data_IF_879929014099
#
_entry.id   IF_879929014099
#
_cell.length_a   1.000
_cell.length_b   1.000
_cell.length_c   1.000
_cell.angle_alpha   90.00
_cell.angle_beta   90.00
_cell.angle_gamma   90.00
#
_symmetry.space_group_name_H-M   'P 1'
#
loop_
_entity.id
_entity.type
_entity.pdbx_description
1 polymer ?
#
# COMPACT_ATOMS: atom_id res chain seq x y z
N UNK A 1 -3.01 -11.81 20.60
CA UNK A 1 -2.92 -11.23 20.51
C UNK A 1 -4.12 -10.36 20.52
N UNK A 2 -4.00 -9.67 20.54
CA UNK A 2 -4.76 -9.04 21.15
C UNK A 2 -5.21 -8.64 20.15
N UNK A 3 -5.61 -8.07 19.45
CA UNK A 3 -5.39 -7.20 18.88
C UNK A 3 -6.31 -6.12 19.22
N UNK A 4 -6.46 -5.63 19.76
CA UNK A 4 -7.43 -4.77 19.70
C UNK A 4 -6.77 -3.74 19.00
N UNK A 5 -7.62 -3.41 19.11
CA UNK A 5 -6.61 -2.62 18.99
C UNK A 5 -7.86 -1.49 18.54
N UNK A 6 -7.78 -0.57 18.54
CA UNK A 6 -8.75 0.37 18.59
C UNK A 6 -9.55 0.64 17.49
N UNK A 7 -10.62 0.18 17.11
CA UNK A 7 -11.06 0.07 15.80
C UNK A 7 -11.24 1.77 15.50
N UNK A 8 -11.36 2.38 16.26
CA UNK A 8 -12.07 3.51 16.08
C UNK A 8 -11.15 4.64 15.15
N UNK A 9 -9.90 3.69 14.69
CA UNK A 9 -8.84 4.66 13.33
C UNK A 9 -9.26 3.77 12.33
N UNK A 10 -9.93 4.90 11.79
CA UNK A 10 -10.15 4.47 9.87
C UNK A 10 -9.00 3.94 9.41
N UNK A 11 -7.84 4.15 9.45
CA UNK A 11 -6.64 3.85 8.87
C UNK A 11 -6.72 2.36 9.33
N UNK A 12 -6.11 2.07 10.54
CA UNK A 12 -6.15 0.41 10.86
C UNK A 12 -8.08 -0.31 10.30
N UNK A 13 -9.00 0.07 10.48
CA UNK A 13 -9.86 -0.85 9.25
C UNK A 13 -9.44 -0.96 7.87
N UNK A 14 -9.06 -0.09 7.13
CA UNK A 14 -8.80 -0.33 5.83
C UNK A 14 -7.50 -1.05 6.23
N UNK A 15 -6.68 -1.27 6.85
CA UNK A 15 -5.61 -2.10 7.05
C UNK A 15 -5.94 -3.52 7.32
N UNK A 16 -6.55 -3.97 8.31
CA UNK A 16 -7.24 -5.22 7.91
C UNK A 16 -8.02 -5.89 7.00
N UNK A 17 -8.68 -4.75 6.41
CA UNK A 17 -9.21 -5.68 5.51
C UNK A 17 -8.13 -5.75 4.48
N UNK A 18 -6.96 -4.95 4.36
CA UNK A 18 -5.76 -5.60 3.18
C UNK A 18 -5.21 -6.78 4.00
N UNK A 19 -4.76 -7.00 5.31
CA UNK A 19 -4.21 -7.84 5.80
C UNK A 19 -5.23 -9.46 5.52
N UNK A 20 -6.14 -9.16 5.47
CA UNK A 20 -7.50 -10.36 5.47
C UNK A 20 -7.42 -10.72 3.64
N UNK A 21 -7.06 -9.72 3.11
CA UNK A 21 -7.19 -10.04 1.47
C UNK A 21 -5.62 -10.85 1.24
N UNK A 22 -4.72 -9.81 2.15
CA UNK A 22 -3.23 -11.02 1.52
C UNK A 22 -3.27 -12.29 2.10
N UNK A 23 -4.13 -12.56 3.27
CA UNK A 23 -3.84 -13.85 3.91
C UNK A 23 -4.04 -14.54 2.78
N UNK A 24 -5.69 -13.95 2.26
CA UNK A 24 -6.13 -15.54 1.40
C UNK A 24 -5.58 -15.37 0.57
N UNK A 25 -4.64 -14.27 -0.92
CA UNK A 25 -4.23 -14.42 -1.47
C UNK A 25 -2.83 -15.26 -1.43
N UNK A 26 -2.11 -15.59 0.23
CA UNK A 26 -1.28 -16.31 0.22
C UNK A 26 -1.55 -17.88 0.49
N UNK A 27 -2.26 -17.65 0.88
CA UNK A 27 -2.62 -18.95 1.27
C UNK A 27 -3.42 -19.84 -0.46
N UNK A 28 -3.36 -18.88 -1.20
CA UNK A 28 -4.07 -19.64 -2.74
C UNK A 28 -2.65 -19.57 -3.43
N UNK A 29 -2.02 -18.63 -3.08
CA UNK A 29 -0.73 -18.52 -4.39
C UNK A 29 0.53 -18.61 -3.73
N UNK A 30 1.38 -19.19 -3.43
CA UNK A 30 2.84 -19.33 -3.11
C UNK A 30 3.10 -19.65 -2.16
N UNK A 31 4.58 -19.26 -1.91
CA UNK A 31 5.55 -19.60 -1.20
C UNK A 31 5.09 -18.65 0.12
N UNK A 32 4.78 -17.20 -0.54
CA UNK A 32 4.67 -15.99 0.52
C UNK A 32 5.34 -15.02 0.61
N UNK A 33 6.34 -15.50 -0.54
CA UNK A 33 7.58 -13.99 -1.15
C UNK A 33 6.69 -13.24 -1.71
N UNK A 34 7.46 -12.04 -1.03
CA UNK A 34 8.78 -11.76 -0.39
C UNK A 34 7.71 -11.42 1.08
N UNK A 35 8.96 -11.81 2.07
CA UNK A 35 7.90 -11.73 3.50
C UNK A 35 7.68 -9.53 3.71
N UNK A 36 7.02 -9.12 4.21
CA UNK A 36 6.91 -8.18 4.72
C UNK A 36 6.15 -7.55 5.81
N UNK A 37 6.00 -6.58 6.02
CA UNK A 37 5.48 -6.05 7.58
C UNK A 37 5.19 -5.21 7.42
N UNK A 38 3.91 -4.45 7.70
CA UNK A 38 2.84 -3.69 7.75
C UNK A 38 2.82 -2.51 8.79
N UNK A 39 3.46 -1.49 9.43
CA UNK A 39 3.51 -0.90 10.98
C UNK A 39 2.80 0.33 10.42
N UNK A 40 2.59 0.96 11.84
CA UNK A 40 1.23 2.08 11.54
C UNK A 40 2.96 3.17 12.09
N UNK A 41 3.13 4.46 11.51
CA UNK A 41 4.37 5.19 12.20
C UNK A 41 2.86 6.69 12.89
N UNK A 42 3.60 6.94 13.71
CA UNK A 42 2.62 7.46 14.49
C UNK A 42 3.12 9.39 13.87
N UNK A 43 2.04 9.87 14.61
CA UNK A 43 2.22 11.80 13.77
C UNK A 43 3.51 12.23 14.40
N UNK A 44 4.18 13.04 13.86
CA UNK A 44 4.56 13.94 14.06
C UNK A 44 4.84 15.30 13.91
N UNK A 45 4.67 15.78 14.81
CA UNK A 45 4.72 17.72 14.65
C UNK A 45 3.23 17.70 13.73
N UNK A 46 3.21 18.53 12.76
CA UNK A 46 2.76 18.82 11.65
C UNK A 46 2.65 17.55 10.79
N UNK A 47 3.28 16.64 11.01
CA UNK A 47 2.88 15.40 10.06
C UNK A 47 2.09 14.44 10.01
N UNK A 48 1.61 14.11 9.24
CA UNK A 48 0.55 13.35 9.50
C UNK A 48 0.99 11.39 9.75
N UNK A 49 0.49 11.00 10.78
CA UNK A 49 0.58 9.51 10.35
C UNK A 49 0.67 8.75 9.28
N UNK A 50 1.63 7.67 9.00
CA UNK A 50 1.60 7.39 7.91
C UNK A 50 1.63 5.53 7.59
N UNK A 51 1.42 4.99 7.34
CA UNK A 51 1.36 3.77 7.13
C UNK A 51 2.68 3.16 6.40
N UNK A 52 3.60 2.34 6.80
CA UNK A 52 4.50 1.53 5.98
C UNK A 52 4.40 0.12 5.84
N UNK A 53 4.68 -0.30 3.85
CA UNK A 53 4.62 -1.95 3.65
C UNK A 53 5.95 -1.56 3.35
N UNK A 54 6.23 -2.64 3.99
CA UNK A 54 8.35 -3.03 4.12
C UNK A 54 8.29 -4.48 3.50
N UNK A 55 8.96 -4.55 2.54
CA UNK A 55 9.06 -6.24 1.83
C UNK A 55 10.35 -6.32 1.76
N UNK A 56 10.91 -7.20 1.79
CA UNK A 56 11.96 -8.02 2.02
C UNK A 56 12.15 -8.36 1.16
N UNK A 57 13.15 -7.99 -0.14
CA UNK A 57 13.77 -7.81 -1.37
C UNK A 57 14.95 -8.19 -1.40
N UNK A 58 15.85 -8.46 -0.83
CA UNK A 58 17.40 -8.60 -1.39
C UNK A 58 17.68 -8.91 -2.08
N UNK A 59 18.65 -8.45 -2.99
CA UNK A 59 19.25 -9.03 -4.20
C UNK A 59 18.42 -8.29 -5.61
N UNK A 60 17.07 -7.60 -5.38
CA UNK A 60 16.30 -7.19 -6.12
C UNK A 60 16.79 -5.52 -6.60
N UNK A 61 17.50 -5.09 -7.83
CA UNK A 61 17.34 -3.87 -7.80
C UNK A 61 16.43 -3.06 -8.45
N UNK A 62 16.61 -1.26 -8.14
CA UNK A 62 15.50 -0.96 -8.43
C UNK A 62 14.90 -0.89 -9.92
N UNK A 63 16.07 -1.53 -11.21
CA UNK A 63 15.25 -1.89 -12.36
C UNK A 63 14.75 -3.25 -12.02
N UNK A 64 15.19 -3.89 -11.33
CA UNK A 64 13.98 -5.05 -10.78
C UNK A 64 12.74 -5.15 -10.34
N UNK A 65 12.35 -3.83 -10.05
CA UNK A 65 11.13 -3.61 -9.10
C UNK A 65 10.09 -2.80 -10.19
N UNK A 66 8.64 -2.96 -10.12
CA UNK A 66 7.82 -2.19 -10.43
C UNK A 66 6.52 -2.22 -9.45
N UNK A 67 6.45 -1.19 -9.06
CA UNK A 67 5.42 -0.61 -8.30
C UNK A 67 4.27 -0.05 -9.00
N UNK A 68 2.78 -0.38 -9.64
CA UNK A 68 1.70 0.23 -10.10
C UNK A 68 0.45 0.13 -8.79
N UNK A 69 0.10 1.11 -9.32
CA UNK A 69 -1.67 1.57 -8.49
C UNK A 69 -2.78 1.95 -9.93
N UNK A 70 -3.44 0.81 -9.48
CA UNK A 70 -4.66 0.73 -10.51
C UNK A 70 -5.87 0.77 -9.64
N UNK A 71 -6.45 1.98 -9.76
CA UNK A 71 -7.65 2.23 -8.58
C UNK A 71 -7.24 1.86 -7.38
N UNK A 72 -7.77 1.14 -6.79
CA UNK A 72 -7.38 0.65 -5.34
C UNK A 72 -6.37 -0.20 -5.05
N UNK A 73 -5.86 -0.93 -6.16
CA UNK A 73 -4.68 -2.70 -6.05
C UNK A 73 -3.47 -1.51 -5.89
N UNK A 74 -2.69 -2.03 -5.41
CA UNK A 74 -1.12 -1.48 -5.39
C UNK A 74 -0.42 -3.02 -5.71
N UNK A 75 0.09 -3.14 -6.75
CA UNK A 75 0.81 -4.18 -7.14
C UNK A 75 2.32 -3.69 -7.04
N UNK A 76 3.11 -4.76 -6.41
CA UNK A 76 4.37 -4.44 -6.93
C UNK A 76 4.95 -5.92 -7.24
N UNK A 77 5.63 -6.25 -8.06
CA UNK A 77 6.30 -6.94 -8.93
C UNK A 77 7.67 -6.52 -8.77
N UNK A 78 8.36 -7.72 -9.15
CA UNK A 78 9.72 -8.19 -9.15
C UNK A 78 10.20 -9.18 -9.56
N UNK A 79 11.20 -9.04 -10.83
CA UNK A 79 11.63 -10.00 -11.71
C UNK A 79 13.39 -10.06 -11.64
N UNK A 80 13.95 -11.03 -11.12
CA UNK A 80 15.91 -10.79 -11.02
C UNK A 80 16.17 -11.45 -12.20
N UNK A 81 17.07 -10.74 -13.17
CA UNK A 81 17.28 -11.62 -14.25
C UNK A 81 18.85 -12.49 -13.77
N UNK A 82 18.54 -13.16 -14.70
CA UNK A 82 19.76 -14.57 -14.15
C UNK A 82 21.05 -13.84 -15.20
N UNK A 83 22.41 -14.13 -14.58
CA UNK A 83 23.34 -13.39 -14.99
C UNK A 83 24.11 -14.62 -15.85
N UNK A 84 24.28 -15.03 -16.77
CA UNK A 84 24.04 -16.20 -17.32
C UNK A 84 25.96 -16.07 -17.62
N UNK A 85 26.16 -15.04 -17.28
CA UNK A 85 28.02 -15.25 -17.62
C UNK A 85 28.73 -15.76 -16.34
N UNK A 86 27.61 -16.23 -15.13
CA UNK A 86 28.45 -16.76 -14.39
C UNK A 86 28.69 -17.95 -14.38
N UNK A 87 29.34 -18.84 -14.08
CA UNK A 87 30.02 -20.04 -13.85
C UNK A 87 30.03 -20.99 -12.91
N UNK A 88 28.66 -21.01 -12.12
CA UNK A 88 28.81 -21.52 -10.68
C UNK A 88 28.98 -22.87 -10.75
N UNK A 89 30.32 -23.48 -9.57
CA UNK A 89 30.30 -24.62 -9.03
C UNK A 89 28.98 -25.04 -8.03
N UNK A 90 28.56 -24.27 -7.82
CA UNK A 90 27.09 -24.44 -7.09
C UNK A 90 26.07 -23.01 -6.94
N UNK A 91 24.99 -23.75 -6.89
CA UNK A 91 24.30 -22.52 -6.81
C UNK A 91 23.02 -23.12 -6.21
N UNK A 92 22.97 -22.18 -5.24
CA UNK A 92 22.06 -22.24 -3.93
C UNK A 92 21.18 -21.39 -4.01
N UNK A 93 21.14 -20.01 -4.44
CA UNK A 93 20.23 -18.71 -4.22
C UNK A 93 19.77 -18.57 -6.49
N UNK A 94 18.81 -18.89 -6.37
CA UNK A 94 17.87 -18.89 -7.99
C UNK A 94 17.50 -17.16 -8.13
N UNK A 95 17.73 -17.05 -9.10
CA UNK A 95 16.73 -15.58 -9.61
C UNK A 95 15.43 -15.64 -9.20
N UNK A 96 14.53 -15.10 -8.92
CA UNK A 96 13.20 -15.19 -8.06
C UNK A 96 12.40 -14.00 -9.42
N UNK A 97 11.05 -14.64 -8.98
CA UNK A 97 10.66 -13.67 -9.30
C UNK A 97 8.87 -13.54 -8.44
N UNK A 98 8.34 -12.11 -8.30
CA UNK A 98 7.03 -12.36 -7.64
C UNK A 98 6.29 -11.20 -7.80
N UNK A 99 4.97 -11.22 -6.99
CA UNK A 99 3.95 -10.45 -7.84
C UNK A 99 2.91 -10.40 -6.87
N UNK A 100 3.07 -8.86 -5.16
CA UNK A 100 2.07 -9.15 -4.55
C UNK A 100 1.63 -8.01 -4.74
N UNK A 101 0.23 -7.86 -4.00
CA UNK A 101 -1.26 -6.80 -4.85
C UNK A 101 -1.59 -6.86 -3.25
N UNK A 102 -1.74 -5.23 -2.71
CA UNK A 102 -2.62 -4.62 -2.03
C UNK A 102 -3.59 -3.96 -2.21
N UNK A 103 -4.83 -4.22 -2.27
CA UNK A 103 -5.64 -3.51 -1.74
C UNK A 103 -6.13 -2.24 -0.97
N UNK A 104 -6.13 -1.24 -1.40
CA UNK A 104 -6.13 0.14 -0.31
C UNK A 104 -7.59 0.54 -0.07
N UNK A 105 -7.67 0.61 1.24
CA UNK A 105 -9.30 0.89 1.34
C UNK A 105 -9.28 3.19 0.92
N UNK A 106 -10.25 3.22 0.64
CA UNK A 106 -10.86 4.83 0.45
C UNK A 106 -9.88 5.67 0.81
N UNK A 107 -9.30 6.44 0.30
CA UNK A 107 -8.77 7.54 1.09
C UNK A 107 -7.22 7.18 1.39
N UNK A 108 -7.20 6.14 1.06
CA UNK A 108 -5.44 5.73 1.26
C UNK A 108 -4.55 5.97 -0.06
N UNK A 109 -3.50 6.57 0.19
CA UNK A 109 -2.57 6.88 -0.98
C UNK A 109 -1.45 6.50 -0.48
N UNK A 110 -0.39 6.55 -1.95
CA UNK A 110 0.72 6.10 -1.72
C UNK A 110 1.59 7.33 -1.91
N UNK A 111 2.62 7.71 -0.97
CA UNK A 111 2.96 8.94 -0.68
C UNK A 111 4.48 9.18 -1.16
N UNK A 112 5.14 7.69 -0.93
CA UNK A 112 6.45 7.26 -1.44
C UNK A 112 6.78 6.02 -1.12
N UNK A 113 7.94 5.62 -2.38
CA UNK A 113 8.18 4.04 -2.19
C UNK A 113 9.97 4.38 -2.14
N UNK A 114 10.68 3.67 -1.39
CA UNK A 114 12.24 3.50 -1.39
C UNK A 114 12.74 2.16 -1.19
N UNK A 115 14.16 2.20 -1.68
CA UNK A 115 14.89 0.74 -1.89
C UNK A 115 15.71 1.04 -1.05
N UNK A 116 16.20 0.23 -0.02
CA UNK A 116 17.50 0.97 0.93
C UNK A 116 17.70 -0.99 1.50
N UNK A 117 18.82 -1.28 1.59
CA UNK A 117 19.59 -2.95 2.65
C UNK A 117 18.44 -3.25 2.42
N UNK A 118 18.26 -3.64 0.85
CA UNK A 118 17.02 -4.84 0.62
C UNK A 118 15.82 -4.88 0.95
N UNK A 119 15.85 -3.68 1.09
CA UNK A 119 14.17 -3.69 1.84
C UNK A 119 13.62 -2.23 0.99
N UNK A 120 12.20 -2.74 0.61
CA UNK A 120 11.23 -1.65 -0.15
C UNK A 120 10.40 -1.15 0.72
N UNK A 121 10.27 -0.19 1.36
CA UNK A 121 9.44 0.74 2.28
C UNK A 121 8.48 1.38 0.96
N UNK A 122 7.15 0.88 1.39
CA UNK A 122 6.09 1.92 0.67
C UNK A 122 5.45 2.65 2.05
N UNK A 123 5.54 4.12 1.78
CA UNK A 123 4.70 4.71 2.77
C UNK A 123 3.00 5.27 2.16
N UNK A 124 2.31 4.88 3.08
CA UNK A 124 1.08 5.33 2.65
C UNK A 124 0.67 6.04 3.68
N UNK A 125 -0.41 7.15 2.96
CA UNK A 125 -0.83 8.09 4.04
C UNK A 125 -2.47 8.38 3.48
N UNK A 126 -3.48 8.75 4.20
CA UNK A 126 -4.98 9.13 4.45
C UNK A 126 -5.29 10.81 4.20
N UNK A 127 -5.35 10.34 2.63
CA UNK A 127 -5.64 12.03 2.92
C UNK A 127 -7.70 12.27 3.51
N UNK A 128 -7.05 13.36 3.83
CA UNK A 128 -8.53 13.76 4.48
C UNK A 128 -9.54 14.11 3.96
N UNK A 129 -10.49 13.93 3.68
CA UNK A 129 -11.25 14.41 2.39
C UNK A 129 -11.38 15.93 2.65
N UNK A 130 -11.08 16.87 1.48
CA UNK A 130 -11.70 18.07 1.45
C UNK A 130 -12.74 18.62 2.32
N UNK A 131 -12.75 19.03 3.29
CA UNK A 131 -14.13 19.38 4.02
C UNK A 131 -14.70 20.74 3.29
N UNK A 132 -15.44 20.29 2.43
CA UNK A 132 -16.26 21.58 1.39
C UNK A 132 -17.29 22.22 2.61
N UNK A 133 -16.97 23.32 2.73
CA UNK A 133 -18.32 23.68 4.30
C UNK A 133 -19.14 24.64 3.28
N UNK A 134 -20.30 24.74 2.46
CA UNK A 134 -20.74 25.48 1.79
C UNK A 134 -21.99 25.65 2.16
N UNK A 135 -22.26 27.32 1.69
CA UNK A 135 -23.19 27.67 2.72
C UNK A 135 -24.43 27.56 1.78
N UNK A 136 -25.56 27.00 2.11
CA UNK A 136 -27.02 26.63 1.19
C UNK A 136 -28.30 27.84 1.51
N UNK A 137 -28.42 29.11 0.90
CA UNK A 137 -28.96 30.01 0.74
C UNK A 137 -30.56 29.27 1.20
N UNK A 138 -31.38 30.02 1.64
CA UNK A 138 -32.73 29.78 1.72
C UNK A 138 -33.58 30.14 0.95
N UNK A 139 -34.11 30.04 0.07
CA UNK A 139 -35.14 30.70 -0.88
C UNK A 139 -36.32 30.87 0.16
N UNK A 140 -37.24 31.76 -0.81
CA UNK A 140 -38.54 31.51 -0.77
C UNK A 140 -39.36 30.26 -1.47
N UNK A 141 -40.85 30.48 -1.44
CA UNK A 141 -41.29 29.09 -1.89
C UNK A 141 -41.59 29.99 -3.53
N UNK A 142 -41.98 31.71 -3.46
CA UNK A 142 -42.30 32.19 -4.72
C UNK A 142 -40.77 31.87 -5.46
N UNK A 143 -39.75 32.20 -5.45
CA UNK A 143 -38.63 31.61 -6.18
C UNK A 143 -38.51 30.82 -7.21
N UNK A 144 -38.76 29.51 -6.49
CA UNK A 144 -38.52 28.01 -7.11
C UNK A 144 -38.57 28.47 -8.65
N UNK A 145 -39.73 28.86 -9.38
CA UNK A 145 -40.14 29.03 -10.49
C UNK A 145 -39.41 29.41 -11.20
N UNK A 146 -38.48 31.08 -10.78
CA UNK A 146 -37.64 31.68 -11.39
C UNK A 146 -36.10 30.76 -11.72
N UNK A 147 -36.20 29.04 -11.57
CA UNK A 147 -35.36 29.25 -11.89
C UNK A 147 -35.36 28.13 -13.12
N UNK A 148 -34.33 28.30 -13.98
CA UNK A 148 -34.30 27.83 -14.92
C UNK A 148 -33.50 26.78 -15.49
#
# INVERSE_FOLDING_TARGET
MTRMTPLSNPLLLGFEEIERLMDRAAKGGGDGYPPYNIERIAPNGDEAGLLRITLAVAGFSREDLEITLEDKQLTIRGKQQDDKTRDYLYRGIAARQFSRTFVLADGIEVKSADLANGLLAIDLQRLEPERLVRRIEIGSLGRIKSRS
#
